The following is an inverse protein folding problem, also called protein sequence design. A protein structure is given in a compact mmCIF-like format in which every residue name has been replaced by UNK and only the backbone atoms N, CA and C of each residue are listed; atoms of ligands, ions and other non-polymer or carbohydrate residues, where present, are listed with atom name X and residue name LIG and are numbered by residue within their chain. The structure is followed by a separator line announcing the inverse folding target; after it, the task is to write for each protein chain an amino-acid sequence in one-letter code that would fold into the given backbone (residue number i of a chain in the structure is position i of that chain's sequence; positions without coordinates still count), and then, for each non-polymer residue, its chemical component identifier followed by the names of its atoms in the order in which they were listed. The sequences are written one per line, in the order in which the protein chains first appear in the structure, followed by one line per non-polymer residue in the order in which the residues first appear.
data_IF_807179665492
#
_entry.id   IF_807179665492
#
_cell.length_a   1.000
_cell.length_b   1.000
_cell.length_c   1.000
_cell.angle_alpha   90.00
_cell.angle_beta   90.00
_cell.angle_gamma   90.00
#
_symmetry.space_group_name_H-M   'P 1'
#
loop_
_entity.id
_entity.type
_entity.pdbx_description
1 polymer ?
#
# COMPACT_ATOMS: atom_id res chain seq x y z
N UNK A 1 -5.01 57.85 60.39
CA UNK A 1 -4.71 58.07 58.93
C UNK A 1 -3.38 56.88 58.25
N UNK A 2 -4.18 56.31 57.85
CA UNK A 2 -3.42 55.13 57.05
C UNK A 2 -3.18 54.74 55.56
N UNK A 3 -1.72 54.69 55.29
CA UNK A 3 -1.29 55.22 53.73
C UNK A 3 -0.85 54.02 52.91
N UNK A 4 -2.19 53.72 52.06
CA UNK A 4 -1.59 52.21 51.36
C UNK A 4 -1.00 52.64 50.56
N UNK A 5 0.29 52.11 50.00
CA UNK A 5 1.54 52.37 49.58
C UNK A 5 0.78 51.23 47.72
N UNK A 6 0.22 51.70 46.90
CA UNK A 6 0.12 50.28 45.96
C UNK A 6 1.86 49.94 45.55
N UNK A 7 2.22 48.59 45.72
CA UNK A 7 3.29 48.51 44.54
C UNK A 7 2.51 47.78 43.31
N UNK A 8 2.62 48.28 41.61
CA UNK A 8 2.80 48.02 40.67
C UNK A 8 4.10 46.83 40.26
N UNK A 9 3.78 45.37 40.44
CA UNK A 9 4.44 44.15 39.57
C UNK A 9 4.27 44.55 38.72
N UNK A 10 5.38 45.24 37.69
CA UNK A 10 5.26 44.95 36.01
C UNK A 10 6.16 43.26 35.74
N UNK A 11 5.44 42.80 35.55
CA UNK A 11 5.74 41.07 34.87
C UNK A 11 6.39 41.35 33.33
N UNK A 12 7.31 41.37 33.38
CA UNK A 12 7.94 41.28 31.51
C UNK A 12 7.92 40.35 31.52
N UNK A 13 7.36 40.21 30.36
CA UNK A 13 7.11 38.82 29.40
C UNK A 13 7.80 38.45 28.50
N UNK A 14 9.27 38.02 28.75
CA UNK A 14 10.18 37.95 27.78
C UNK A 14 9.28 36.85 26.25
N UNK A 15 9.18 37.17 25.54
CA UNK A 15 8.66 36.42 24.29
C UNK A 15 9.94 35.91 23.46
N UNK A 16 10.43 34.77 23.80
CA UNK A 16 11.65 33.85 23.05
C UNK A 16 10.59 33.55 21.75
N UNK A 17 11.17 34.41 20.77
CA UNK A 17 10.93 33.86 19.32
C UNK A 17 12.00 32.79 18.87
N UNK A 18 11.39 31.70 18.75
CA UNK A 18 12.02 30.20 18.53
C UNK A 18 11.74 30.91 16.64
N UNK A 19 12.45 30.95 16.42
CA UNK A 19 13.08 30.81 14.89
C UNK A 19 12.85 29.47 14.30
N UNK A 20 11.98 29.16 14.03
CA UNK A 20 12.24 27.64 13.21
C UNK A 20 12.61 27.44 12.11
N UNK A 21 13.71 27.04 12.11
CA UNK A 21 14.68 27.28 11.11
C UNK A 21 13.91 26.27 10.21
N UNK A 22 13.37 26.56 9.32
CA UNK A 22 12.68 25.53 8.24
C UNK A 22 13.99 24.96 7.72
N UNK A 23 14.92 23.49 7.72
CA UNK A 23 15.21 23.24 6.82
C UNK A 23 14.51 22.47 5.62
N UNK A 24 14.62 23.57 4.66
CA UNK A 24 14.29 22.37 3.30
C UNK A 24 14.82 21.43 3.15
N UNK A 25 14.29 20.15 3.08
CA UNK A 25 14.73 19.31 2.44
C UNK A 25 14.91 19.13 1.45
N UNK A 26 16.61 19.01 0.98
CA UNK A 26 17.11 18.37 -0.21
C UNK A 26 15.80 17.53 -1.33
N UNK A 27 15.46 17.67 -2.00
CA UNK A 27 14.51 16.88 -3.14
C UNK A 27 15.38 15.30 -2.87
N UNK A 28 14.29 14.70 -2.47
CA UNK A 28 14.40 13.12 -2.52
C UNK A 28 15.13 12.80 -3.66
N UNK A 29 16.18 12.31 -4.12
CA UNK A 29 16.58 11.29 -5.49
C UNK A 29 16.19 10.59 -5.94
N UNK A 30 15.11 9.99 -6.28
CA UNK A 30 14.55 8.79 -7.09
C UNK A 30 15.27 7.77 -6.99
N UNK A 31 14.91 6.58 -6.71
CA UNK A 31 15.86 5.66 -6.85
C UNK A 31 15.93 5.02 -8.45
N UNK A 32 17.01 4.84 -8.78
CA UNK A 32 17.43 4.44 -10.09
C UNK A 32 16.10 2.96 -10.33
N UNK A 33 15.87 2.98 -11.72
CA UNK A 33 14.55 2.08 -12.05
C UNK A 33 13.28 2.35 -11.34
N UNK A 34 12.87 3.18 -10.81
CA UNK A 34 11.64 3.46 -10.41
C UNK A 34 10.68 4.06 -11.43
N UNK A 35 9.66 3.13 -11.76
CA UNK A 35 8.93 3.51 -13.12
C UNK A 35 7.83 4.37 -12.99
N UNK A 36 8.13 5.01 -11.77
CA UNK A 36 6.81 6.30 -11.41
C UNK A 36 5.51 6.07 -11.71
N UNK A 37 4.45 7.04 -11.30
CA UNK A 37 3.07 6.60 -10.96
C UNK A 37 2.94 6.83 -12.53
N UNK A 38 2.67 4.85 -13.18
CA UNK A 38 1.56 4.68 -14.51
C UNK A 38 0.23 4.98 -14.59
N UNK A 39 -0.41 5.62 -13.07
CA UNK A 39 -1.88 5.44 -13.40
C UNK A 39 -2.29 7.11 -13.62
N UNK A 40 -2.45 7.42 -15.31
CA UNK A 40 -2.96 8.61 -15.40
C UNK A 40 -4.32 8.83 -14.54
N UNK A 41 -4.75 9.83 -13.59
CA UNK A 41 -5.98 9.99 -13.65
C UNK A 41 -7.00 10.06 -14.71
N UNK A 42 -8.69 9.20 -14.68
CA UNK A 42 -9.49 9.04 -14.81
C UNK A 42 -10.09 10.23 -15.11
N UNK A 43 -10.54 10.81 -15.88
CA UNK A 43 -11.43 11.82 -16.21
C UNK A 43 -12.93 11.43 -15.82
N UNK A 44 -13.51 12.20 -15.37
CA UNK A 44 -14.65 11.87 -14.52
C UNK A 44 -16.06 12.29 -15.24
N UNK A 45 -16.37 13.32 -16.03
CA UNK A 45 -17.03 13.66 -16.69
C UNK A 45 -17.99 14.63 -16.25
N UNK A 46 -17.23 15.37 -15.07
CA UNK A 46 -18.06 16.34 -14.09
C UNK A 46 -17.27 17.61 -14.06
N UNK A 47 -17.40 18.52 -13.36
CA UNK A 47 -16.58 19.84 -12.73
C UNK A 47 -15.38 19.13 -12.44
N UNK A 48 -14.76 18.25 -11.73
CA UNK A 48 -13.61 17.40 -11.66
C UNK A 48 -12.39 16.55 -12.53
N UNK A 49 -11.80 17.12 -12.59
CA UNK A 49 -10.57 17.09 -14.48
C UNK A 49 -10.42 15.47 -14.05
N UNK A 50 -10.58 14.84 -12.87
CA UNK A 50 -10.15 12.98 -12.86
C UNK A 50 -10.94 12.91 -11.23
N UNK A 51 -11.05 11.98 -11.45
CA UNK A 51 -11.71 10.99 -10.33
C UNK A 51 -11.07 10.15 -9.12
N UNK A 52 -9.60 9.98 -10.00
CA UNK A 52 -8.47 9.03 -8.91
C UNK A 52 -7.35 10.08 -8.95
N UNK A 53 -6.93 10.81 -7.84
CA UNK A 53 -5.98 11.42 -7.89
C UNK A 53 -4.69 10.71 -6.93
N UNK A 54 -3.79 10.64 -6.83
CA UNK A 54 -3.04 9.87 -5.76
C UNK A 54 -1.34 9.43 -6.28
N UNK A 55 -0.98 10.03 -5.66
CA UNK A 55 0.77 9.91 -5.42
C UNK A 55 1.40 8.60 -6.11
N UNK A 56 0.77 7.44 -5.78
CA UNK A 56 1.07 6.31 -5.57
C UNK A 56 0.73 5.00 -6.95
N UNK A 57 -0.30 5.60 -7.36
CA UNK A 57 -0.83 4.86 -8.59
C UNK A 57 -1.79 3.21 -7.62
N UNK A 58 -2.63 4.11 -6.45
CA UNK A 58 -3.39 2.96 -6.08
C UNK A 58 -4.65 3.51 -6.04
N UNK A 59 -5.12 2.07 -5.68
CA UNK A 59 -7.05 2.73 -5.10
C UNK A 59 -6.99 2.32 -3.43
N UNK A 60 -6.57 3.81 -2.99
CA UNK A 60 -6.25 3.99 -1.68
C UNK A 60 -7.82 3.48 -0.64
N UNK A 61 -8.77 3.56 -1.08
CA UNK A 61 -10.64 3.24 -0.60
C UNK A 61 -10.55 1.60 -0.25
N UNK A 62 -9.76 0.88 -1.01
CA UNK A 62 -10.39 -0.47 -1.08
C UNK A 62 -8.99 -1.45 -1.07
N UNK A 63 -7.89 -1.09 -1.32
CA UNK A 63 -6.47 -1.90 -1.41
C UNK A 63 -5.90 -1.27 -0.04
N UNK A 64 -5.64 -2.23 0.85
CA UNK A 64 -4.91 -2.13 1.98
C UNK A 64 -4.30 -3.63 2.50
N UNK A 65 -3.00 -3.79 3.01
CA UNK A 65 -2.40 -2.85 3.02
C UNK A 65 -1.55 -2.29 1.82
N UNK A 66 -1.18 -1.25 1.45
CA UNK A 66 -0.31 -1.30 0.57
C UNK A 66 1.06 -0.92 1.28
N UNK A 67 1.35 -0.44 2.87
CA UNK A 67 3.07 -0.24 2.91
C UNK A 67 2.92 -0.90 4.52
N UNK A 68 4.02 -1.82 5.16
CA UNK A 68 3.90 -2.32 6.08
C UNK A 68 5.75 -2.23 6.78
N UNK A 69 5.83 -1.55 8.41
CA UNK A 69 6.63 -1.86 8.66
C UNK A 69 6.81 -2.86 9.23
N UNK A 70 8.32 -3.42 9.44
CA UNK A 70 8.91 -4.67 9.50
C UNK A 70 9.82 -4.06 10.53
N UNK A 71 9.63 -4.41 12.20
CA UNK A 71 10.98 -4.30 13.49
C UNK A 71 12.36 -5.04 13.30
N UNK A 72 12.01 -6.34 12.75
CA UNK A 72 13.03 -6.91 12.75
C UNK A 72 13.87 -7.06 11.49
N UNK A 73 13.26 -6.39 10.08
CA UNK A 73 14.45 -5.69 9.32
C UNK A 73 14.49 -3.88 9.52
N UNK A 74 14.14 -3.52 9.59
CA UNK A 74 13.60 -2.17 10.42
C UNK A 74 13.65 -1.75 9.27
N UNK A 75 12.87 -2.02 7.92
CA UNK A 75 11.87 -1.72 6.63
C UNK A 75 10.45 -1.17 6.78
N UNK A 76 10.18 -0.45 5.86
CA UNK A 76 8.72 -0.08 5.55
C UNK A 76 8.72 -0.69 3.97
N UNK A 77 8.50 -2.03 4.06
CA UNK A 77 7.83 -2.41 2.77
C UNK A 77 7.09 -1.66 2.01
N UNK A 78 6.61 -1.69 0.82
CA UNK A 78 5.24 -1.19 -0.06
C UNK A 78 5.03 -1.94 -1.44
N UNK A 79 4.13 -1.72 -1.71
CA UNK A 79 3.69 -2.02 -3.18
C UNK A 79 3.24 -0.79 -3.49
N UNK A 80 3.10 -0.68 -5.09
CA UNK A 80 2.28 0.45 -6.32
C UNK A 80 2.29 -0.51 -7.80
N UNK A 81 1.22 0.39 -7.92
CA UNK A 81 1.38 0.13 -9.34
C UNK A 81 1.67 0.98 -10.37
N UNK A 82 3.00 0.23 -11.01
CA UNK A 82 3.96 1.00 -11.89
C UNK A 82 3.55 0.92 -13.28
N UNK A 83 4.56 1.85 -14.29
CA UNK A 83 4.10 2.38 -15.30
C UNK A 83 5.24 1.24 -16.33
N UNK A 84 5.10 -0.01 -17.36
CA UNK A 84 6.35 -0.25 -18.13
C UNK A 84 7.00 1.09 -19.01
N UNK A 85 6.21 1.84 -19.16
CA UNK A 85 6.21 2.85 -20.34
C UNK A 85 5.20 2.49 -21.74
N UNK A 86 4.71 1.17 -21.87
CA UNK A 86 3.62 0.89 -22.67
C UNK A 86 2.36 0.86 -22.37
N UNK A 87 1.74 1.12 -23.17
CA UNK A 87 -0.10 1.46 -23.46
C UNK A 87 -0.41 -0.10 -22.54
N UNK A 88 -1.39 -0.25 -21.96
CA UNK A 88 -2.28 -0.98 -21.11
C UNK A 88 -1.23 -2.38 -20.55
N UNK A 89 -0.27 -1.43 -20.18
CA UNK A 89 0.56 -2.47 -19.00
C UNK A 89 0.91 -1.77 -17.26
N UNK A 90 0.09 -2.81 -16.55
CA UNK A 90 0.11 -2.45 -15.08
C UNK A 90 1.23 -3.39 -14.78
N UNK A 91 2.54 -2.94 -14.20
CA UNK A 91 3.47 -3.52 -13.06
C UNK A 91 3.36 -3.42 -11.66
N UNK A 92 2.88 -4.76 -11.19
CA UNK A 92 2.60 -4.92 -9.36
C UNK A 92 4.22 -4.52 -9.07
N UNK A 93 4.72 -3.38 -8.60
CA UNK A 93 6.05 -3.14 -8.21
C UNK A 93 5.91 -3.22 -6.66
N UNK A 94 6.89 -3.44 -5.97
CA UNK A 94 7.16 -3.69 -4.64
C UNK A 94 8.84 -3.10 -4.15
N UNK A 95 9.07 -2.08 -3.22
CA UNK A 95 10.23 -1.92 -2.67
C UNK A 95 9.87 -1.79 -1.18
N UNK A 96 10.84 -1.28 -0.22
CA UNK A 96 11.09 -0.81 0.58
C UNK A 96 11.81 0.56 0.81
N UNK A 97 11.26 1.27 2.09
CA UNK A 97 12.14 2.01 2.59
C UNK A 97 12.97 1.73 4.12
N UNK A 98 14.16 1.68 3.68
CA UNK A 98 15.35 1.32 4.61
C UNK A 98 15.16 2.43 5.56
N UNK A 99 15.30 1.90 7.11
CA UNK A 99 14.65 3.34 8.24
C UNK A 99 16.85 3.32 8.66
N UNK A 100 17.48 2.23 8.65
CA UNK A 100 18.55 2.64 8.95
C UNK A 100 19.75 3.29 7.91
N UNK A 101 19.80 3.25 6.42
CA UNK A 101 20.16 4.03 5.37
C UNK A 101 18.96 5.21 5.08
N UNK A 102 18.19 5.26 5.56
CA UNK A 102 17.41 6.42 4.81
C UNK A 102 16.88 6.07 3.38
N UNK A 103 17.40 5.26 2.68
CA UNK A 103 17.28 5.39 0.90
C UNK A 103 16.22 3.78 0.62
N UNK A 104 15.73 4.13 -0.28
CA UNK A 104 14.70 3.45 -1.22
C UNK A 104 15.19 2.76 -2.06
N UNK A 105 15.82 1.65 -2.52
CA UNK A 105 16.61 0.65 -3.53
C UNK A 105 15.31 0.77 -4.55
N UNK A 106 16.37 0.06 -5.77
CA UNK A 106 15.64 -0.11 -7.04
C UNK A 106 14.26 -0.97 -6.68
N UNK A 107 13.06 -0.85 -7.26
CA UNK A 107 11.72 -1.42 -7.20
C UNK A 107 12.09 -2.26 -7.97
N UNK A 108 11.33 -3.77 -7.82
CA UNK A 108 10.98 -4.87 -8.41
C UNK A 108 9.80 -4.57 -8.77
N UNK A 109 9.39 -5.14 -10.23
CA UNK A 109 8.30 -5.61 -10.69
C UNK A 109 8.05 -7.22 -10.45
N UNK A 110 6.85 -7.58 -9.66
CA UNK A 110 6.59 -8.73 -9.76
C UNK A 110 5.78 -9.38 -10.54
N UNK A 111 4.81 -8.90 -11.18
CA UNK A 111 3.99 -9.06 -12.17
C UNK A 111 3.98 -8.01 -13.06
N UNK A 112 3.63 -8.07 -14.35
CA UNK A 112 3.39 -7.09 -15.30
C UNK A 112 2.63 -8.26 -15.80
N UNK A 113 0.86 -7.30 -15.63
CA UNK A 113 -0.51 -7.49 -16.33
C UNK A 113 -0.66 -6.89 -17.70
N UNK A 114 -1.74 -6.89 -18.25
CA UNK A 114 -2.14 -6.15 -19.61
C UNK A 114 -3.14 -5.82 -19.18
N UNK A 115 -3.67 -4.79 -18.69
CA UNK A 115 -4.52 -3.63 -18.32
C UNK A 115 -3.52 -2.41 -17.62
N UNK A 116 -5.03 -1.23 -17.79
CA UNK A 116 -4.58 0.04 -17.55
C UNK A 116 -5.42 0.41 -15.94
N UNK A 117 -6.06 -0.62 -15.56
CA UNK A 117 -7.05 -0.20 -14.84
C UNK A 117 -6.26 -0.39 -13.42
N UNK A 118 -6.86 0.36 -12.45
CA UNK A 118 -6.07 0.93 -11.65
C UNK A 118 -6.73 -0.08 -10.05
N UNK A 119 -7.75 -0.67 -10.47
CA UNK A 119 -8.05 -1.74 -9.70
C UNK A 119 -7.06 -3.17 -9.35
N UNK A 120 -6.54 -3.05 -10.10
CA UNK A 120 -5.56 -4.31 -10.67
C UNK A 120 -4.08 -3.93 -9.45
N UNK A 121 -4.34 -3.08 -9.20
CA UNK A 121 -3.25 -2.79 -8.15
C UNK A 121 -2.45 -3.62 -6.92
N UNK A 122 -1.88 -3.59 -6.76
CA UNK A 122 -1.33 -5.23 -5.46
C UNK A 122 -1.52 -4.28 -4.22
N UNK A 123 -2.00 -5.67 -3.19
CA UNK A 123 -1.68 -5.05 -1.89
C UNK A 123 -0.49 -5.89 -1.27
N UNK A 124 0.18 -5.53 -0.02
CA UNK A 124 0.83 -6.89 0.59
C UNK A 124 0.35 -7.33 1.80
N UNK A 125 1.36 -8.46 2.39
CA UNK A 125 1.47 -8.77 3.61
C UNK A 125 2.29 -9.19 3.55
N UNK A 126 3.47 -9.58 4.92
CA UNK A 126 4.32 -10.10 5.49
C UNK A 126 4.06 -10.91 6.97
N UNK A 127 4.40 -11.95 6.47
CA UNK A 127 4.14 -13.62 7.31
C UNK A 127 5.30 -13.46 9.00
N UNK A 128 5.00 -14.04 9.61
CA UNK A 128 5.76 -14.49 10.79
C UNK A 128 7.37 -15.01 10.48
N UNK A 129 7.82 -15.60 9.43
CA UNK A 129 9.13 -16.09 8.80
C UNK A 129 9.53 -14.74 8.24
N UNK A 130 8.82 -13.92 8.08
CA UNK A 130 9.26 -12.48 7.38
C UNK A 130 9.04 -12.33 5.72
N UNK A 131 8.28 -13.39 5.02
CA UNK A 131 8.38 -13.59 3.83
C UNK A 131 7.33 -12.68 3.36
N UNK A 132 7.46 -11.91 2.26
CA UNK A 132 6.63 -10.96 1.91
C UNK A 132 5.68 -11.56 1.30
N UNK A 133 4.39 -10.96 0.87
CA UNK A 133 2.97 -11.77 0.35
C UNK A 133 2.75 -10.87 -0.31
N UNK A 134 2.66 -11.09 -1.81
CA UNK A 134 1.80 -9.62 -2.79
C UNK A 134 0.41 -10.36 -3.31
N UNK A 135 -0.53 -9.45 -3.13
CA UNK A 135 -2.04 -10.33 -3.76
C UNK A 135 -1.46 -9.11 -5.20
N UNK A 136 -1.83 -9.80 -6.09
CA UNK A 136 -1.86 -8.67 -7.38
C UNK A 136 -3.38 -8.84 -7.54
N UNK A 137 -4.00 -8.05 -7.61
CA UNK A 137 -5.72 -8.03 -7.90
C UNK A 137 -6.15 -8.12 -9.44
N UNK A 138 -7.42 -8.48 -9.68
CA UNK A 138 -8.04 -8.38 -10.62
C UNK A 138 -9.66 -7.11 -10.71
N UNK A 139 -9.77 -6.50 -12.10
CA UNK A 139 -11.59 -5.92 -11.52
C UNK A 139 -12.11 -6.78 -12.81
N UNK A 140 -13.28 -7.39 -11.98
CA UNK A 140 -14.35 -8.26 -12.79
C UNK A 140 -13.80 -9.53 -12.74
N UNK A 141 -14.12 -10.37 -13.93
CA UNK A 141 -14.08 -11.73 -13.93
C UNK A 141 -13.62 -12.08 -15.07
N UNK A 142 -12.89 -11.00 -16.21
CA UNK A 142 -12.17 -11.15 -17.49
C UNK A 142 -10.21 -11.42 -17.42
N UNK A 143 -9.74 -11.13 -16.05
CA UNK A 143 -8.56 -11.04 -15.71
C UNK A 143 -7.88 -11.79 -14.11
N UNK A 144 -6.80 -12.91 -14.18
CA UNK A 144 -6.71 -13.02 -13.52
C UNK A 144 -5.95 -12.57 -12.06
N UNK A 145 -6.50 -12.84 -10.97
CA UNK A 145 -5.61 -12.51 -9.37
C UNK A 145 -4.54 -13.46 -9.50
N UNK A 146 -3.55 -12.91 -8.55
CA UNK A 146 -2.32 -13.80 -8.25
C UNK A 146 -1.74 -13.49 -7.14
N UNK A 147 -1.45 -14.35 -5.83
CA UNK A 147 -0.37 -14.15 -4.81
C UNK A 147 0.89 -14.78 -5.46
N UNK A 148 2.05 -13.75 -4.74
CA UNK A 148 2.86 -14.13 -4.91
C UNK A 148 3.79 -13.99 -3.71
N UNK A 149 4.89 -14.79 -3.25
CA UNK A 149 5.31 -15.20 -1.85
C UNK A 149 7.27 -14.51 -2.34
N UNK A 150 7.82 -13.71 -1.90
CA UNK A 150 9.08 -13.54 -1.56
C UNK A 150 9.80 -14.84 -1.03
N UNK A 151 10.99 -14.99 -1.89
CA UNK A 151 11.50 -16.41 -1.89
C UNK A 151 12.51 -16.38 -0.53
N UNK A 152 12.69 -15.42 -0.41
CA UNK A 152 13.76 -15.30 1.38
C UNK A 152 12.90 -14.13 1.72
N UNK A 153 13.39 -14.01 3.14
CA UNK A 153 12.53 -13.25 4.20
C UNK A 153 13.15 -11.63 4.12
N UNK A 154 12.41 -10.56 4.33
CA UNK A 154 12.62 -9.80 4.41
C UNK A 154 13.10 -8.77 2.56
N UNK A 155 13.29 -9.74 1.74
CA UNK A 155 13.92 -9.80 0.27
C UNK A 155 12.60 -9.16 -1.09
N UNK A 156 13.31 -8.28 -1.23
CA UNK A 156 11.97 -8.20 -2.27
C UNK A 156 12.78 -8.81 -4.32
N UNK A 157 13.78 -9.41 -4.01
CA UNK A 157 14.73 -9.76 -4.97
C UNK A 157 14.39 -10.66 -5.94
N UNK A 158 13.46 -11.91 -5.73
CA UNK A 158 12.92 -13.08 -5.64
C UNK A 158 11.31 -13.60 -5.69
N UNK A 159 10.14 -13.43 -6.32
CA UNK A 159 9.21 -13.94 -5.56
C UNK A 159 8.39 -14.92 -6.74
N UNK A 160 7.87 -16.19 -5.98
CA UNK A 160 7.26 -16.96 -6.28
C UNK A 160 5.66 -17.06 -6.36
N UNK A 161 5.27 -17.59 -7.54
CA UNK A 161 3.68 -17.83 -7.71
C UNK A 161 3.36 -18.88 -6.98
N UNK A 162 2.07 -18.04 -5.86
CA UNK A 162 1.52 -19.45 -5.18
C UNK A 162 0.58 -19.44 -5.75
N UNK A 163 -0.97 -18.78 -6.11
CA UNK A 163 -1.78 -19.23 -6.39
C UNK A 163 -2.63 -18.05 -7.51
N UNK A 164 -3.15 -18.78 -8.52
CA UNK A 164 -3.43 -18.08 -9.30
C UNK A 164 -5.21 -18.35 -9.57
N UNK A 165 -6.38 -17.16 -9.80
CA UNK A 165 -7.38 -17.14 -8.95
C UNK A 165 -8.22 -15.87 -9.73
N UNK A 166 -9.25 -15.68 -8.91
CA UNK A 166 -10.12 -14.21 -9.54
C UNK A 166 -9.93 -13.30 -8.47
N UNK A 167 -9.63 -12.07 -7.60
CA UNK A 167 -10.21 -11.13 -6.65
C UNK A 167 -9.88 -9.81 -7.31
N UNK A 168 -10.65 -9.10 -6.61
CA UNK A 168 -10.63 -8.13 -6.76
C UNK A 168 -10.82 -7.31 -5.39
N UNK A 169 -10.19 -6.00 -4.81
CA UNK A 169 -10.25 -5.14 -3.36
C UNK A 169 -9.66 -6.29 -2.47
N UNK A 170 -8.47 -6.20 -2.55
CA UNK A 170 -7.80 -7.26 -1.67
C UNK A 170 -7.19 -6.62 -0.33
N UNK A 171 -7.74 -7.29 0.46
CA UNK A 171 -7.53 -6.65 1.78
C UNK A 171 -6.70 -8.05 2.86
N UNK A 172 -5.99 -8.40 2.53
CA UNK A 172 -5.12 -9.27 3.22
C UNK A 172 -4.74 -9.17 4.51
N UNK A 173 -5.02 -9.84 5.53
CA UNK A 173 -4.34 -9.38 7.20
C UNK A 173 -3.66 -11.06 7.29
N UNK A 174 -2.27 -11.03 7.59
CA UNK A 174 -1.99 -12.00 8.67
C UNK A 174 -1.62 -11.62 10.05
N UNK A 175 -2.35 -13.04 10.44
CA UNK A 175 -2.46 -12.93 12.34
C UNK A 175 -1.44 -14.26 12.62
N UNK A 176 -0.76 -12.95 13.54
CA UNK A 176 0.71 -14.14 13.94
C UNK A 176 -0.18 -15.38 14.92
N UNK A 177 0.70 -16.67 14.38
CA UNK A 177 0.25 -17.73 14.85
C UNK A 177 -1.18 -18.36 14.36
N UNK A 178 -1.64 -17.64 13.79
CA UNK A 178 -2.75 -17.98 12.75
C UNK A 178 -3.16 -18.24 11.29
N UNK A 179 -1.77 -17.68 10.54
CA UNK A 179 -1.68 -17.52 9.12
C UNK A 179 -3.02 -16.55 8.68
N UNK A 180 -2.98 -16.57 7.40
CA UNK A 180 -3.99 -15.39 6.71
C UNK A 180 -5.66 -15.43 6.87
N UNK A 181 -6.16 -14.07 7.03
CA UNK A 181 -7.57 -14.13 7.04
C UNK A 181 -7.90 -12.98 5.64
N UNK A 182 -8.28 -13.45 4.93
CA UNK A 182 -8.18 -12.74 3.68
C UNK A 182 -9.91 -12.17 2.95
N UNK A 183 -9.89 -10.55 3.03
CA UNK A 183 -11.16 -9.78 2.24
C UNK A 183 -10.93 -9.33 1.16
N UNK A 184 -12.05 -9.81 0.28
CA UNK A 184 -11.85 -9.51 -1.28
C UNK A 184 -13.43 -9.20 -1.74
N UNK A 185 -13.72 -8.90 -2.93
CA UNK A 185 -14.48 -9.12 -3.57
C UNK A 185 -14.58 -10.05 -4.61
N UNK A 186 -15.69 -11.06 -5.08
CA UNK A 186 -16.33 -11.46 -6.35
C UNK A 186 -17.17 -11.19 -7.07
N UNK A 187 -17.28 -11.09 -8.23
CA UNK A 187 -18.50 -10.77 -9.20
C UNK A 187 -18.70 -12.13 -9.71
N UNK A 188 -20.25 -12.28 -9.21
CA UNK A 188 -20.73 -13.37 -9.51
C UNK A 188 -22.14 -12.75 -10.60
N UNK A 189 -22.64 -13.53 -11.60
CA UNK A 189 -23.61 -12.87 -12.73
C UNK A 189 -23.70 -11.75 -12.58
N UNK A 190 -22.68 -10.60 -12.79
CA UNK A 190 -22.48 -9.40 -12.80
C UNK A 190 -23.21 -8.68 -11.66
N UNK A 191 -23.01 -9.24 -10.34
CA UNK A 191 -22.63 -8.49 -9.09
C UNK A 191 -21.66 -8.91 -8.32
N UNK A 192 -20.95 -7.85 -7.93
CA UNK A 192 -19.72 -8.13 -6.68
C UNK A 192 -20.67 -8.36 -5.17
N UNK A 193 -19.99 -9.44 -4.95
CA UNK A 193 -19.78 -9.59 -3.81
C UNK A 193 -18.65 -9.48 -2.43
N UNK A 194 -18.92 -9.27 -1.35
CA UNK A 194 -17.99 -9.41 -0.22
C UNK A 194 -17.79 -10.94 -0.04
N UNK A 195 -16.09 -11.81 0.18
CA UNK A 195 -16.19 -12.52 0.18
C UNK A 195 -14.64 -12.66 0.87
N UNK A 196 -14.96 -13.75 1.92
CA UNK A 196 -13.20 -14.03 2.74
C UNK A 196 -12.67 -15.41 2.95
N UNK A 197 -11.73 -15.57 2.97
CA UNK A 197 -10.64 -16.78 2.83
C UNK A 197 -10.17 -17.00 3.77
N UNK A 198 -9.21 -18.14 4.51
CA UNK A 198 -8.68 -18.25 5.42
C UNK A 198 -7.60 -19.33 5.12
N UNK A 199 -6.29 -19.10 5.73
CA UNK A 199 -5.35 -19.71 5.18
C UNK A 199 -4.31 -20.05 6.18
N UNK A 200 -3.78 -21.27 6.80
CA UNK A 200 -2.65 -21.43 8.03
C UNK A 200 -1.20 -20.95 7.55
N UNK A 201 -1.07 -21.02 5.78
CA UNK A 201 0.40 -20.67 5.47
C UNK A 201 0.59 -19.88 4.33
N UNK A 202 -0.82 -19.30 3.69
CA UNK A 202 -0.78 -18.58 2.71
C UNK A 202 -0.97 -19.82 1.47
N UNK A 203 -0.76 -20.88 1.01
CA UNK A 203 -0.62 -21.94 -0.17
C UNK A 203 -1.98 -22.66 -0.07
N UNK A 204 -2.40 -23.07 0.60
CA UNK A 204 -4.10 -23.68 1.29
C UNK A 204 -4.78 -23.01 1.54
N UNK A 205 -6.32 -22.35 0.74
CA UNK A 205 -6.84 -21.19 0.78
C UNK A 205 -8.22 -22.26 1.17
N UNK A 206 -8.71 -21.54 2.27
CA UNK A 206 -10.03 -22.39 2.20
C UNK A 206 -11.33 -22.09 0.79
N UNK A 207 -12.60 -22.73 0.91
CA UNK A 207 -13.26 -21.66 -0.37
C UNK A 207 -14.12 -20.42 -0.30
N UNK A 208 -14.11 -19.62 -0.51
CA UNK A 208 -14.07 -18.33 -0.46
C UNK A 208 -15.64 -18.52 0.25
N UNK A 209 -15.83 -17.75 1.22
CA UNK A 209 -17.30 -17.77 2.26
C UNK A 209 -17.98 -16.08 2.31
N UNK A 210 -19.14 -16.03 1.55
CA UNK A 210 -19.83 -14.27 1.98
C UNK A 210 -20.51 -14.46 3.04
N UNK A 211 -20.24 -13.05 4.03
CA UNK A 211 -21.65 -12.55 4.80
C UNK A 211 -22.49 -12.88 4.32
N UNK A 212 -23.65 -13.98 4.85
CA UNK A 212 -24.78 -14.08 4.46
C UNK A 212 -25.34 -12.98 4.92
N UNK A 213 -26.07 -12.33 4.20
CA UNK A 213 -26.94 -11.08 4.19
C UNK A 213 -28.09 -11.85 4.21
N UNK A 214 -28.70 -12.20 5.12
CA UNK A 214 -29.81 -12.52 4.74
C UNK A 214 -30.92 -11.79 5.27
#
# INVERSE_FOLDING_TARGET
MLRWRLIILAALTVATAYDAVRVAAAPAESADGYHGIWYMNQPTGDEYAYKYSGGFATYPQQHVPIAIYSAAANKTFFVYGGSTGKPKELACMVSYFDHATGKVPRPRAVLVKKTDDAHENPTLQIDDSGHLWVFCNSHGPANNSYIFRSVAPYSIDEFEQIVRTNFSYSEPWFVPGKGFLFLHTRYTNGRRFLNWMTSPDGREWSAPRSPGWR
#
